data_IF_085389269129
#
_entry.id   IF_085389269129
#
_cell.length_a   1.000
_cell.length_b   1.000
_cell.length_c   1.000
_cell.angle_alpha   90.00
_cell.angle_beta   90.00
_cell.angle_gamma   90.00
#
_symmetry.space_group_name_H-M   'P 1'
#
loop_
_entity.id
_entity.type
_entity.pdbx_description
1 polymer ?
#
# COMPACT_ATOMS: atom_id res chain seq x y z
N UNK A 1 31.43 -17.80 -0.17
CA UNK A 1 31.03 -19.22 0.49
C UNK A 1 31.80 -18.95 1.63
N UNK A 2 32.75 -18.56 2.02
CA UNK A 2 34.00 -18.47 3.17
C UNK A 2 33.24 -18.00 4.36
N UNK A 3 32.56 -16.93 4.38
CA UNK A 3 32.24 -16.27 5.30
C UNK A 3 30.86 -16.57 5.95
N UNK A 4 30.11 -17.44 4.81
CA UNK A 4 28.84 -17.95 5.08
C UNK A 4 29.13 -18.94 5.60
N UNK A 5 29.84 -19.75 5.11
CA UNK A 5 30.49 -21.28 6.04
C UNK A 5 30.49 -21.07 7.29
N UNK A 6 31.56 -19.94 7.63
CA UNK A 6 31.50 -19.43 9.36
C UNK A 6 30.53 -18.46 9.67
N UNK A 7 29.52 -18.40 9.24
CA UNK A 7 28.26 -17.47 9.61
C UNK A 7 28.82 -16.10 10.61
N UNK A 8 29.88 -15.87 8.86
CA UNK A 8 30.30 -14.02 9.71
C UNK A 8 29.69 -13.26 8.39
N UNK A 9 28.42 -13.62 8.09
CA UNK A 9 27.99 -13.08 6.64
C UNK A 9 28.03 -11.20 7.04
N UNK A 10 27.97 -10.88 8.12
CA UNK A 10 27.67 -9.02 8.13
C UNK A 10 29.11 -8.85 7.99
N UNK A 11 30.11 -9.60 8.32
CA UNK A 11 31.75 -9.59 8.27
C UNK A 11 32.52 -8.93 7.01
N UNK A 12 31.26 -9.32 6.04
CA UNK A 12 31.62 -9.38 4.31
C UNK A 12 31.23 -7.68 3.68
N UNK A 13 30.09 -6.98 4.37
CA UNK A 13 29.67 -5.48 4.49
C UNK A 13 30.36 -4.58 3.37
N UNK A 14 32.02 -4.35 4.37
CA UNK A 14 32.58 -3.24 3.33
C UNK A 14 33.03 -3.94 2.50
N UNK A 15 33.26 -4.89 2.20
CA UNK A 15 33.42 -6.09 0.90
C UNK A 15 32.86 -5.20 -0.20
N UNK A 16 31.43 -5.48 0.40
CA UNK A 16 30.43 -5.41 -0.94
C UNK A 16 30.57 -3.64 -1.54
N UNK A 17 30.60 -3.05 0.33
CA UNK A 17 30.99 -1.72 -0.55
C UNK A 17 31.33 -1.38 -1.56
N UNK A 18 32.99 -1.55 -0.93
CA UNK A 18 34.12 -1.27 -2.22
C UNK A 18 33.91 -2.15 -3.46
N UNK A 19 33.37 -3.10 -3.95
CA UNK A 19 32.83 -4.00 -4.76
C UNK A 19 31.99 -2.90 -5.61
N UNK A 20 30.70 -2.67 -4.88
CA UNK A 20 30.05 -1.86 -6.10
C UNK A 20 30.28 -0.52 -6.38
N UNK A 21 31.09 -0.03 -5.51
CA UNK A 21 31.85 1.54 -6.39
C UNK A 21 32.92 0.58 -7.57
N UNK A 22 33.81 -0.19 -7.39
CA UNK A 22 34.50 -0.38 -8.90
C UNK A 22 34.29 -1.20 -9.65
N UNK A 23 33.12 -2.10 -9.23
CA UNK A 23 32.69 -3.29 -9.80
C UNK A 23 31.01 -3.03 -10.30
N UNK A 24 30.24 -2.88 -10.59
CA UNK A 24 28.97 -2.18 -10.22
C UNK A 24 27.92 -3.65 -10.91
N UNK A 25 28.23 -4.62 -10.34
CA UNK A 25 27.21 -5.59 -10.66
C UNK A 25 25.87 -6.07 -9.87
N UNK A 26 25.42 -6.17 -10.71
CA UNK A 26 23.61 -6.58 -9.94
C UNK A 26 24.24 -7.71 -8.54
N UNK A 27 24.37 -8.31 -9.34
CA UNK A 27 24.52 -8.83 -7.72
C UNK A 27 25.20 -9.06 -6.44
N UNK A 28 26.35 -7.48 -6.57
CA UNK A 28 26.76 -7.11 -5.67
C UNK A 28 26.00 -6.30 -5.11
N UNK A 29 25.29 -5.45 -5.70
CA UNK A 29 23.97 -4.14 -5.36
C UNK A 29 22.77 -5.28 -4.44
N UNK A 30 22.63 -6.14 -5.35
CA UNK A 30 21.61 -7.05 -4.24
C UNK A 30 22.15 -7.78 -3.03
N UNK A 31 23.40 -8.51 -3.41
CA UNK A 31 23.97 -8.41 -1.55
C UNK A 31 24.35 -7.55 -0.75
N UNK A 32 24.59 -6.50 -1.13
CA UNK A 32 25.04 -5.23 -0.11
C UNK A 32 23.43 -4.89 -0.18
N UNK A 33 22.43 -4.51 -0.77
CA UNK A 33 21.14 -4.50 -0.28
C UNK A 33 20.25 -5.86 1.10
N UNK A 34 21.08 -6.80 0.69
CA UNK A 34 20.56 -8.02 1.99
C UNK A 34 21.09 -7.80 3.01
N UNK A 35 22.41 -6.81 3.10
CA UNK A 35 23.38 -7.67 4.14
C UNK A 35 22.77 -6.07 4.97
N UNK A 36 22.69 -4.51 4.32
CA UNK A 36 22.04 -3.41 5.04
C UNK A 36 20.84 -4.16 5.96
N UNK A 37 19.64 -4.59 5.16
CA UNK A 37 18.24 -5.51 5.57
C UNK A 37 18.04 -6.05 7.23
N UNK A 38 19.27 -7.07 6.71
CA UNK A 38 19.77 -7.99 7.90
C UNK A 38 20.72 -7.22 9.16
N UNK A 39 21.09 -5.80 8.75
CA UNK A 39 21.66 -4.85 9.57
C UNK A 39 20.81 -4.16 10.35
N UNK A 40 19.53 -3.81 9.98
CA UNK A 40 18.37 -2.59 10.40
C UNK A 40 18.64 -1.54 10.20
N UNK A 41 19.63 -1.32 8.88
CA UNK A 41 19.77 -0.42 7.93
C UNK A 41 18.94 0.15 7.01
N UNK A 42 17.91 0.51 7.17
CA UNK A 42 16.81 0.65 5.58
C UNK A 42 17.45 1.73 4.41
N UNK A 43 17.71 2.81 5.16
CA UNK A 43 17.70 4.04 4.16
C UNK A 43 18.90 3.45 3.46
N UNK A 44 20.26 2.76 4.21
CA UNK A 44 21.09 1.94 3.32
C UNK A 44 20.96 0.70 2.35
N UNK A 45 19.33 -0.01 2.53
CA UNK A 45 19.06 -1.22 1.73
C UNK A 45 19.07 -0.47 0.78
N UNK A 46 17.71 0.96 1.26
CA UNK A 46 17.11 1.50 -0.29
C UNK A 46 17.71 2.42 -1.02
N UNK A 47 18.82 2.70 -1.01
CA UNK A 47 19.60 3.24 -1.61
C UNK A 47 20.91 2.36 -2.34
N UNK A 48 21.52 1.13 -2.07
CA UNK A 48 21.13 -0.22 -2.63
C UNK A 48 20.89 -0.46 -3.80
N UNK A 49 19.38 -0.70 -3.55
CA UNK A 49 18.67 -0.77 -4.69
C UNK A 49 18.44 0.62 -5.30
N UNK A 50 18.45 1.68 -5.21
CA UNK A 50 17.93 2.46 -6.27
C UNK A 50 19.06 2.59 -7.00
N UNK A 51 20.51 2.50 -6.61
CA UNK A 51 21.40 2.73 -7.27
C UNK A 51 21.26 1.13 -8.75
N UNK A 52 20.97 0.84 -7.81
CA UNK A 52 20.74 -1.08 -8.79
C UNK A 52 19.73 -0.52 -9.66
N UNK A 53 18.65 0.35 -9.05
CA UNK A 53 17.30 0.59 -9.94
C UNK A 53 17.84 1.21 -11.45
N UNK A 54 18.72 2.71 -10.97
CA UNK A 54 19.36 3.55 -11.66
C UNK A 54 20.38 3.20 -13.00
N UNK A 55 20.83 2.04 -12.68
CA UNK A 55 21.86 1.08 -13.66
C UNK A 55 21.02 0.01 -14.41
N UNK A 56 19.55 0.56 -14.12
CA UNK A 56 18.78 -0.68 -15.33
C UNK A 56 19.08 -2.61 -14.76
N UNK A 57 19.67 -2.61 -13.97
CA UNK A 57 19.79 -4.06 -13.41
C UNK A 57 18.77 -5.01 -12.42
N UNK A 58 17.73 -3.98 -12.45
CA UNK A 58 16.91 -4.86 -11.35
C UNK A 58 16.09 -5.43 -12.74
N UNK A 59 16.04 -6.95 -12.43
CA UNK A 59 14.49 -7.48 -13.07
C UNK A 59 14.09 -8.92 -12.43
N UNK A 60 14.20 -8.50 -11.31
CA UNK A 60 12.72 -9.99 -10.77
C UNK A 60 11.69 -8.87 -9.82
N UNK A 61 10.76 -9.66 -10.09
CA UNK A 61 9.70 -8.54 -9.13
C UNK A 61 9.80 -8.13 -7.88
N UNK A 62 10.45 -8.95 -6.90
CA UNK A 62 10.56 -8.77 -5.50
C UNK A 62 11.70 -7.48 -5.29
N UNK A 63 12.68 -6.97 -6.68
CA UNK A 63 13.49 -6.39 -6.09
C UNK A 63 12.47 -4.81 -6.53
N UNK A 64 11.63 -5.02 -7.50
CA UNK A 64 11.02 -3.86 -7.91
C UNK A 64 10.13 -3.26 -6.79
N UNK A 65 9.38 -4.54 -5.57
CA UNK A 65 8.63 -4.66 -4.84
C UNK A 65 9.10 -4.00 -3.52
N UNK A 66 10.27 -4.25 -3.60
CA UNK A 66 11.27 -4.16 -2.24
C UNK A 66 11.53 -2.48 -2.22
N UNK A 67 12.02 -2.15 -3.29
CA UNK A 67 12.70 -0.57 -3.61
C UNK A 67 11.04 -0.02 -2.93
N UNK A 68 10.05 0.12 -4.38
CA UNK A 68 9.13 0.68 -4.02
C UNK A 68 8.38 0.88 -2.52
N UNK A 69 8.49 -0.14 -1.87
CA UNK A 69 8.12 -0.26 -0.51
C UNK A 69 8.85 0.36 0.51
N UNK A 70 10.40 0.25 -0.05
CA UNK A 70 11.28 1.16 1.03
C UNK A 70 11.10 2.52 0.61
N UNK A 71 11.18 3.29 -0.03
CA UNK A 71 10.65 4.80 -1.25
C UNK A 71 9.72 4.90 -0.30
N UNK A 72 8.69 4.24 -0.11
CA UNK A 72 6.99 4.80 0.28
C UNK A 72 7.51 4.92 2.11
N UNK A 73 7.86 4.00 2.70
CA UNK A 73 8.28 4.02 4.16
C UNK A 73 8.95 5.11 4.31
N UNK A 74 9.98 5.94 2.95
CA UNK A 74 10.49 6.84 3.42
C UNK A 74 10.08 7.98 2.83
N UNK A 75 8.40 8.07 2.77
CA UNK A 75 7.97 9.32 2.11
C UNK A 75 7.78 9.78 0.84
N UNK A 76 8.48 9.12 0.39
CA UNK A 76 8.50 9.70 -1.43
C UNK A 76 7.65 8.66 -2.66
N UNK A 77 6.43 8.83 -2.22
CA UNK A 77 5.16 8.26 -3.14
C UNK A 77 5.62 7.87 -4.43
N UNK A 78 5.50 9.20 -5.07
CA UNK A 78 6.07 9.34 -6.05
C UNK A 78 7.06 8.54 -6.89
N UNK A 79 8.30 7.98 -6.12
CA UNK A 79 8.94 7.86 -6.86
C UNK A 79 8.64 5.96 -6.20
N UNK A 80 8.11 5.80 -5.41
CA UNK A 80 7.69 4.60 -5.14
C UNK A 80 6.44 3.99 -6.01
N UNK A 81 5.88 4.59 -6.87
CA UNK A 81 5.00 4.44 -7.56
C UNK A 81 5.38 4.20 -9.32
N UNK A 82 6.45 5.22 -9.56
CA UNK A 82 7.38 5.52 -10.78
C UNK A 82 8.24 3.64 -10.58
N UNK A 83 9.08 3.43 -10.21
CA UNK A 83 9.23 2.44 -9.60
C UNK A 83 8.98 0.96 -10.10
N UNK A 84 7.67 0.30 -9.19
CA UNK A 84 6.51 -0.17 -9.27
C UNK A 84 6.07 0.11 -10.57
N UNK A 85 5.68 1.38 -11.52
CA UNK A 85 5.02 0.87 -12.51
C UNK A 85 6.31 1.01 -13.71
N UNK A 86 7.27 0.90 -13.59
CA UNK A 86 7.85 0.49 -14.58
C UNK A 86 8.49 -0.86 -14.24
N UNK A 87 8.13 -1.68 -13.26
CA UNK A 87 8.20 -3.27 -13.26
C UNK A 87 7.01 -3.86 -13.93
N UNK A 88 6.20 -2.79 -14.20
CA UNK A 88 4.77 -3.09 -14.66
C UNK A 88 5.17 -3.50 -15.93
N UNK A 89 5.65 -2.36 -16.73
CA UNK A 89 5.81 -1.94 -17.85
C UNK A 89 6.61 -2.58 -18.53
N UNK A 90 7.78 -3.02 -17.83
CA UNK A 90 8.59 -3.89 -18.25
C UNK A 90 8.21 -5.66 -18.46
N UNK A 91 6.75 -5.69 -17.59
CA UNK A 91 6.55 -6.98 -17.39
C UNK A 91 6.83 -8.34 -16.58
N UNK A 92 7.60 -7.36 -15.71
CA UNK A 92 8.58 -7.91 -14.42
C UNK A 92 7.64 -8.22 -13.33
N UNK A 93 6.68 -7.54 -12.79
CA UNK A 93 5.62 -7.39 -11.79
C UNK A 93 4.37 -7.86 -12.53
N UNK A 94 3.59 -9.19 -12.15
CA UNK A 94 2.53 -9.85 -12.22
C UNK A 94 1.27 -8.67 -11.00
N UNK A 95 0.25 -8.64 -12.29
CA UNK A 95 -0.93 -7.74 -11.74
C UNK A 95 -1.85 -8.78 -10.77
N UNK A 96 -1.22 -8.65 -9.47
CA UNK A 96 -1.98 -9.67 -8.99
C UNK A 96 -2.32 -8.52 -7.38
N UNK A 97 -3.54 -8.82 -6.66
CA UNK A 97 -4.20 -7.65 -5.70
C UNK A 97 -3.11 -6.95 -5.15
N UNK A 98 -2.40 -7.66 -4.96
CA UNK A 98 -1.07 -7.48 -3.75
C UNK A 98 -0.65 -5.77 -4.24
N UNK A 99 0.15 -6.47 -5.91
CA UNK A 99 0.50 -5.15 -6.74
C UNK A 99 -0.16 -4.65 -7.34
N UNK A 100 -1.21 -4.79 -7.88
CA UNK A 100 -2.10 -3.31 -8.04
C UNK A 100 -2.74 -2.50 -6.76
N UNK A 101 -2.73 -2.99 -5.81
CA UNK A 101 -2.87 -2.45 -4.50
C UNK A 101 -2.04 -1.10 -4.23
N UNK A 102 -0.88 -2.16 -4.15
CA UNK A 102 0.28 -0.92 -3.77
C UNK A 102 0.85 0.17 -4.73
N UNK A 103 0.46 -0.46 -5.97
CA UNK A 103 0.89 0.86 -6.99
C UNK A 103 -0.15 1.70 -7.18
N UNK A 104 -1.60 1.20 -6.86
CA UNK A 104 -2.52 2.19 -6.54
C UNK A 104 -2.51 3.35 -5.26
N UNK A 105 -1.93 2.75 -4.28
CA UNK A 105 -1.90 3.55 -2.98
C UNK A 105 -0.99 4.40 -3.20
N UNK A 106 0.24 3.98 -3.98
CA UNK A 106 1.09 4.72 -3.88
C UNK A 106 1.19 6.12 -4.65
N UNK A 107 0.31 6.19 -6.47
CA UNK A 107 0.10 6.96 -7.08
C UNK A 107 -0.96 7.64 -5.61
N UNK A 108 -2.10 7.07 -5.11
CA UNK A 108 -3.37 7.68 -4.21
C UNK A 108 -2.07 9.11 -3.68
N UNK A 109 -0.92 8.46 -2.93
CA UNK A 109 -0.60 9.16 -1.76
C UNK A 109 0.22 10.37 -2.20
N UNK A 110 0.96 10.49 -3.63
CA UNK A 110 1.41 11.17 -4.57
C UNK A 110 0.62 12.12 -5.18
N UNK A 111 -0.60 12.07 -4.72
CA UNK A 111 -2.08 13.12 -5.23
C UNK A 111 -2.17 12.95 -6.81
N UNK A 112 -1.77 11.57 -7.36
CA UNK A 112 -1.88 10.98 -8.78
C UNK A 112 -3.19 10.58 -8.53
N UNK A 113 -4.22 11.18 -8.71
CA UNK A 113 -6.02 10.22 -8.49
C UNK A 113 -6.22 10.01 -9.81
N UNK A 114 -5.46 10.34 -11.18
CA UNK A 114 -6.50 9.61 -12.19
C UNK A 114 -5.15 8.60 -12.26
N UNK A 115 -4.01 8.37 -11.69
CA UNK A 115 -3.13 7.70 -12.30
C UNK A 115 -3.74 6.19 -11.08
N UNK A 116 -4.28 6.62 -10.08
CA UNK A 116 -4.48 5.57 -9.04
C UNK A 116 -5.42 5.04 -9.54
N UNK A 117 -6.55 5.75 -10.31
CA UNK A 117 -7.76 4.78 -10.23
C UNK A 117 -7.94 3.55 -11.09
N UNK A 118 -7.02 3.65 -12.57
CA UNK A 118 -7.38 2.39 -13.17
C UNK A 118 -6.75 0.90 -12.27
N UNK A 119 -5.56 1.24 -11.52
CA UNK A 119 -5.25 0.11 -10.36
C UNK A 119 -6.01 -0.29 -9.41
N UNK A 120 -6.53 0.76 -8.67
CA UNK A 120 -7.66 0.16 -7.51
C UNK A 120 -9.02 -0.06 -8.27
N UNK A 121 -9.25 -0.11 -9.70
CA UNK A 121 -10.44 -0.69 -10.38
C UNK A 121 -10.06 -1.87 -10.54
N UNK A 122 -9.35 -2.28 -11.41
CA UNK A 122 -8.48 -3.89 -11.01
C UNK A 122 -8.05 -4.40 -9.79
N UNK A 123 -7.25 -4.04 -8.96
CA UNK A 123 -7.20 -4.69 -7.48
C UNK A 123 -8.92 -5.04 -6.74
N UNK A 124 -9.66 -3.82 -7.31
CA UNK A 124 -11.12 -4.31 -6.55
C UNK A 124 -11.63 -5.25 -7.06
N UNK A 125 -11.45 -5.64 -8.23
CA UNK A 125 -12.42 -6.98 -8.64
C UNK A 125 -12.14 -8.21 -8.46
N UNK A 126 -10.60 -8.38 -8.48
CA UNK A 126 -10.17 -9.34 -7.81
C UNK A 126 -9.98 -9.47 -6.58
N UNK A 127 -10.32 -8.91 -5.45
CA UNK A 127 -9.83 -8.93 -3.93
C UNK A 127 -11.28 -9.35 -3.30
N UNK A 128 -11.69 -10.14 -2.65
CA UNK A 128 -12.58 -10.56 -1.95
C UNK A 128 -13.32 -9.86 -0.62
N UNK A 129 -12.66 -8.66 -0.91
CA UNK A 129 -13.31 -7.90 0.02
C UNK A 129 -13.58 -6.54 -0.33
N UNK A 130 -14.36 -5.66 0.58
CA UNK A 130 -15.23 -4.51 -0.17
C UNK A 130 -13.70 -2.81 -0.08
N UNK A 131 -12.84 -3.63 0.57
CA UNK A 131 -12.02 -2.12 1.04
C UNK A 131 -11.50 -1.07 -0.11
N UNK A 132 -11.05 -1.77 -1.00
CA UNK A 132 -10.55 -1.79 -2.52
C UNK A 132 -11.60 -0.98 -3.39
N UNK A 133 -12.87 -1.37 -2.89
CA UNK A 133 -14.26 -0.52 -3.48
C UNK A 133 -14.26 1.07 -3.05
N UNK A 134 -13.86 1.19 -1.23
CA UNK A 134 -14.10 2.29 -1.04
C UNK A 134 -12.90 2.90 -1.20
N UNK A 135 -11.77 2.67 -1.55
CA UNK A 135 -10.37 3.19 -2.00
C UNK A 135 -10.64 3.70 -3.22
N UNK A 136 -11.25 3.07 -4.38
CA UNK A 136 -11.72 3.71 -5.50
C UNK A 136 -12.65 4.53 -5.65
N UNK A 137 -13.83 4.57 -4.32
CA UNK A 137 -14.62 5.72 -3.93
C UNK A 137 -14.08 6.61 -3.87
N UNK A 138 -13.49 6.82 -2.65
CA UNK A 138 -12.68 7.90 -2.46
C UNK A 138 -11.51 8.76 -3.53
N UNK A 139 -11.19 8.09 -4.42
CA UNK A 139 -10.63 8.63 -5.67
C UNK A 139 -11.36 9.21 -6.66
N UNK A 140 -12.34 8.44 -6.87
CA UNK A 140 -13.62 9.35 -7.78
C UNK A 140 -14.37 10.16 -7.30
N UNK A 141 -14.31 9.95 -5.43
CA UNK A 141 -14.66 11.70 -5.12
C UNK A 141 -13.69 12.41 -5.42
N UNK A 142 -12.21 12.26 -5.23
CA UNK A 142 -11.16 13.15 -4.88
C UNK A 142 -11.07 13.69 -6.82
N UNK A 143 -11.67 13.41 -7.66
CA UNK A 143 -11.73 13.54 -9.30
C UNK A 143 -13.41 14.57 -9.38
N UNK A 144 -14.02 14.64 -8.22
CA UNK A 144 -15.56 15.18 -8.90
C UNK A 144 -16.22 14.19 -9.14
N UNK A 145 -16.42 12.86 -9.79
CA UNK A 145 -16.83 12.01 -10.48
C UNK A 145 -18.01 11.38 -8.98
N UNK A 146 -18.90 12.17 -9.13
CA UNK A 146 -19.93 11.93 -7.36
C UNK A 146 -20.48 10.33 -7.92
N UNK A 147 -21.02 10.04 -9.03
CA UNK A 147 -21.40 8.98 -9.23
C UNK A 147 -20.80 7.67 -9.79
N UNK A 148 -19.45 7.52 -9.95
CA UNK A 148 -18.73 6.72 -9.57
C UNK A 148 -18.55 6.41 -8.28
N UNK A 149 -17.91 7.68 -7.61
CA UNK A 149 -17.75 7.26 -6.44
C UNK A 149 -19.04 6.62 -5.45
N UNK A 150 -20.06 7.43 -5.63
CA UNK A 150 -21.35 6.44 -5.05
C UNK A 150 -21.54 5.32 -5.01
N UNK A 151 -21.26 4.69 -6.31
CA UNK A 151 -21.06 3.39 -7.36
C UNK A 151 -20.11 2.57 -6.48
N UNK A 152 -19.31 3.05 -6.33
CA UNK A 152 -17.93 2.23 -5.70
C UNK A 152 -18.16 1.67 -4.56
N UNK A 153 -18.31 2.95 -3.27
CA UNK A 153 -18.66 3.00 -1.88
C UNK A 153 -19.98 1.75 -2.13
N UNK A 154 -20.88 1.89 -2.39
CA UNK A 154 -22.16 0.59 -2.58
C UNK A 154 -21.29 -0.68 -2.96
N UNK A 155 -20.86 -1.08 -4.25
CA UNK A 155 -20.58 -2.24 -4.18
C UNK A 155 -19.40 -2.35 -3.01
N UNK A 156 -18.51 -1.62 -2.40
CA UNK A 156 -17.69 -1.88 -1.68
C UNK A 156 -18.46 -2.57 0.52
N UNK A 157 -19.60 -1.52 0.19
CA UNK A 157 -20.16 -2.28 1.32
C UNK A 157 -20.92 -3.56 0.98
N UNK A 158 -21.63 -3.56 -0.14
CA UNK A 158 -22.03 -4.76 -0.51
C UNK A 158 -21.12 -5.82 -0.16
N UNK A 159 -19.82 -6.10 -0.83
CA UNK A 159 -18.83 -6.94 -0.60
C UNK A 159 -18.45 -7.15 0.65
N UNK A 160 -18.64 -5.73 1.69
CA UNK A 160 -18.16 -6.28 2.78
C UNK A 160 -16.84 -6.27 3.39
N UNK A 161 -16.70 -6.92 4.77
CA UNK A 161 -15.17 -7.09 4.76
C UNK A 161 -14.39 -5.63 5.18
N UNK A 162 -14.96 -4.32 5.76
CA UNK A 162 -14.47 -3.39 5.77
C UNK A 162 -13.87 -2.96 6.91
N UNK A 163 -12.57 -2.33 7.07
CA UNK A 163 -11.64 -2.07 8.56
C UNK A 163 -12.50 -0.66 8.75
N UNK A 164 -13.24 -0.27 8.27
CA UNK A 164 -13.82 0.74 8.89
C UNK A 164 -14.89 1.26 7.98
N UNK A 165 -16.29 0.09 8.64
CA UNK A 165 -17.64 0.76 7.93
C UNK A 165 -18.62 1.40 7.92
N UNK A 166 -17.96 2.44 9.43
CA UNK A 166 -18.56 3.57 9.59
C UNK A 166 -18.01 4.85 8.37
N UNK A 167 -16.80 4.96 8.59
CA UNK A 167 -15.85 5.54 7.39
C UNK A 167 -16.38 5.60 6.19
N UNK A 168 -16.96 4.02 6.05
CA UNK A 168 -17.79 4.09 4.39
C UNK A 168 -18.80 4.48 4.51
N UNK A 169 -19.69 4.55 5.46
CA UNK A 169 -20.62 5.38 5.64
C UNK A 169 -20.83 6.61 5.32
N UNK A 170 -20.19 7.00 5.93
CA UNK A 170 -19.80 8.57 6.21
C UNK A 170 -19.40 9.12 4.76
N UNK A 171 -18.30 8.52 4.36
CA UNK A 171 -17.40 9.19 2.96
C UNK A 171 -19.04 8.94 1.61
N UNK A 172 -20.05 7.85 1.98
CA UNK A 172 -21.29 7.76 1.00
C UNK A 172 -21.90 8.95 1.35
N UNK A 173 -22.29 9.32 2.70
CA UNK A 173 -23.53 10.28 2.86
C UNK A 173 -22.48 12.12 2.34
N UNK A 174 -21.31 12.18 2.98
CA UNK A 174 -20.64 13.39 1.75
C UNK A 174 -20.80 13.28 0.75
N UNK A 175 -20.45 11.76 0.13
CA UNK A 175 -21.09 11.68 -2.00
C UNK A 175 -22.10 12.70 -2.01
N UNK A 176 -23.22 11.86 -1.55
CA UNK A 176 -24.50 12.39 -1.82
C UNK A 176 -24.92 13.42 -1.37
N UNK A 177 -24.69 13.84 -0.40
CA UNK A 177 -24.37 15.79 0.10
C UNK A 177 -24.19 16.28 -1.20
N UNK A 178 -22.65 16.20 -1.63
CA UNK A 178 -22.49 17.08 -2.69
C UNK A 178 -23.13 17.08 -3.79
N UNK A 179 -23.83 15.92 -4.20
CA UNK A 179 -24.75 15.42 -5.78
C UNK A 179 -25.86 16.15 -5.42
N UNK A 180 -26.07 16.77 -3.84
CA UNK A 180 -27.33 17.29 -3.95
C UNK A 180 -28.97 16.14 -3.30
N UNK A 181 -28.00 14.71 -3.22
CA UNK A 181 -29.19 13.69 -2.79
C UNK A 181 -29.18 14.16 -1.51
N UNK A 182 -30.06 14.99 -0.57
CA UNK A 182 -29.82 15.22 0.36
C UNK A 182 -30.80 13.90 1.57
N UNK A 183 -32.13 13.69 1.33
CA UNK A 183 -32.60 12.27 1.97
C UNK A 183 -31.55 11.25 2.20
N UNK A 184 -31.12 10.71 0.82
CA UNK A 184 -30.09 9.41 1.08
C UNK A 184 -28.83 10.19 1.95
N UNK A 185 -28.49 10.92 1.78
CA UNK A 185 -27.18 11.36 2.87
C UNK A 185 -27.54 11.56 4.62
N UNK A 186 -28.58 11.93 4.73
CA UNK A 186 -28.85 11.52 5.93
C UNK A 186 -29.59 10.39 6.46
N UNK A 187 -29.38 9.79 5.63
CA UNK A 187 -29.99 7.81 5.91
C UNK A 187 -28.62 7.09 5.94
N UNK A 188 -27.13 7.64 4.97
CA UNK A 188 -26.02 7.44 5.29
C UNK A 188 -24.99 7.85 6.21
N UNK A 189 -25.45 9.25 6.95
CA UNK A 189 -25.01 9.38 8.42
C UNK A 189 -25.49 8.77 8.93
N UNK A 190 -26.91 8.84 9.55
CA UNK A 190 -27.69 8.01 10.33
C UNK A 190 -27.04 6.50 10.24
N UNK A 191 -26.63 5.48 8.93
CA UNK A 191 -26.10 4.21 9.43
C UNK A 191 -24.89 4.61 9.37
N UNK A 192 -23.73 5.45 9.49
CA UNK A 192 -22.00 5.54 9.97
C UNK A 192 -22.38 5.68 11.73
N UNK A 193 -23.38 6.78 12.18
CA UNK A 193 -23.47 7.03 13.56
C UNK A 193 -24.04 4.96 14.04
N UNK A 194 -24.82 4.45 14.10
CA UNK A 194 -25.28 3.05 14.18
C UNK A 194 -24.35 2.47 14.32
N UNK A 195 -23.22 2.10 13.47
CA UNK A 195 -22.42 1.37 13.15
C UNK A 195 -21.12 1.49 13.87
N UNK A 196 -21.00 3.18 13.79
CA UNK A 196 -19.50 3.78 14.98
C UNK A 196 -19.54 3.02 16.75
N UNK A 197 -21.39 3.76 17.22
CA UNK A 197 -22.46 2.95 18.30
C UNK A 197 -21.90 1.35 19.07
N UNK A 198 -22.30 0.77 17.82
CA UNK A 198 -22.30 -0.94 17.55
C UNK A 198 -20.46 -1.08 18.20
N UNK A 199 -19.96 -0.71 17.01
CA UNK A 199 -18.28 -1.01 17.46
C UNK A 199 -17.76 -0.63 18.85
N UNK A 200 -18.28 0.52 19.29
CA UNK A 200 -17.84 1.41 20.49
C UNK A 200 -18.33 0.12 21.65
N UNK A 201 -19.49 -0.04 21.95
CA UNK A 201 -20.16 -0.93 22.63
C UNK A 201 -19.69 -2.42 22.76
N UNK A 202 -19.19 -2.76 20.92
CA UNK A 202 -18.36 -4.06 21.61
C UNK A 202 -16.82 -3.77 21.88
N UNK A 203 -16.42 -2.69 21.83
CA UNK A 203 -14.87 -2.46 22.44
C UNK A 203 -14.79 -2.28 23.76
N UNK A 204 -15.67 -1.51 24.02
CA UNK A 204 -16.17 -1.05 25.20
C UNK A 204 -16.19 -2.59 26.60
N UNK A 205 -17.20 -3.56 25.79
CA UNK A 205 -17.27 -4.82 26.68
C UNK A 205 -16.14 -5.49 26.86
N UNK A 206 -15.41 -6.08 25.70
CA UNK A 206 -14.08 -6.57 25.05
C UNK A 206 -12.92 -6.41 26.38
N UNK A 207 -12.93 -4.64 26.92
CA UNK A 207 -12.49 -4.02 27.57
C UNK A 207 -12.80 -4.57 29.11
N UNK A 208 -13.81 -4.31 29.20
CA UNK A 208 -14.23 -5.03 30.89
C UNK A 208 -13.94 -6.50 30.62
N UNK A 209 -13.68 -7.14 29.91
CA UNK A 209 -14.12 -8.43 30.21
C UNK A 209 -12.25 -8.69 30.56
N UNK A 210 -11.32 -8.08 29.49
CA UNK A 210 -9.80 -8.10 30.17
C UNK A 210 -9.03 -7.43 31.17
N UNK A 211 -10.30 -5.88 31.67
CA UNK A 211 -9.91 -6.11 33.36
C UNK A 211 -10.31 -6.93 34.21
N UNK A 212 -11.09 -7.82 34.09
CA UNK A 212 -12.03 -8.53 34.97
C UNK A 212 -11.11 -10.07 35.16
N UNK A 213 -9.81 -10.46 34.40
CA UNK A 213 -9.46 -11.77 33.69
C UNK A 213 -7.64 -11.29 34.81
N UNK A 214 -7.66 -9.60 35.03
CA UNK A 214 -6.44 -9.43 35.53
C UNK A 214 -6.69 -9.39 37.25
N UNK A 215 -7.42 -9.01 37.33
CA UNK A 215 -8.08 -9.24 39.12
C UNK A 215 -7.95 -10.70 39.53
#
# INVERSE_FOLDING_TARGET
>A
ALFSELKRDLDVLPIYEVLVQHYPKKQYWTQLSGLYGQKDRPMDQMGALEAAYDDGLLNKQREFTALSQLLFMFENPRKAANVLQDGFNKKVIKEEEKTLKALAQYWHASKELSKAKPYYKKAAKISKEGELYIFLGQVHFGLDEFSDAREAIKLGLKKGKLKDEAGAHMLLGQILFENQEWDSAIVSFRKCIDVAEKQYSVKKKKQKDKDKQKD
#
